data_IF_322730329232
#
_entry.id   IF_322730329232
#
_cell.length_a   1.000
_cell.length_b   1.000
_cell.length_c   1.000
_cell.angle_alpha   90.00
_cell.angle_beta   90.00
_cell.angle_gamma   90.00
#
_symmetry.space_group_name_H-M   'P 1'
#
loop_
_entity.id
_entity.type
_entity.pdbx_description
1 polymer ?
#
# COMPACT_ATOMS: atom_id res chain seq x y z
N UNK A 1 -38.68 -15.84 2.48
CA UNK A 1 -36.78 -16.11 3.04
C UNK A 1 -35.84 -15.94 2.41
N UNK A 2 -35.21 -14.85 3.08
CA UNK A 2 -34.04 -14.15 2.78
C UNK A 2 -32.76 -14.82 1.96
N UNK A 3 -32.39 -14.92 0.25
CA UNK A 3 -31.12 -15.39 0.62
C UNK A 3 -30.20 -14.52 1.11
N UNK A 4 -29.59 -15.12 1.98
CA UNK A 4 -28.00 -13.88 2.82
C UNK A 4 -27.32 -15.10 2.16
N UNK A 5 -27.04 -14.55 0.91
CA UNK A 5 -25.23 -15.03 0.13
C UNK A 5 -23.92 -14.01 0.45
N UNK A 6 -22.86 -14.36 1.41
CA UNK A 6 -22.39 -13.55 1.57
C UNK A 6 -21.06 -13.48 -0.13
N UNK A 7 -21.12 -12.40 -0.31
CA UNK A 7 -20.22 -12.19 -1.94
C UNK A 7 -18.97 -11.94 -1.15
N UNK A 8 -17.81 -12.64 -1.05
CA UNK A 8 -16.60 -12.72 -1.27
C UNK A 8 -15.90 -11.71 -2.15
N UNK A 9 -15.26 -10.52 -1.84
CA UNK A 9 -14.64 -9.74 -3.16
C UNK A 9 -13.64 -10.90 -3.78
N UNK A 10 -13.52 -10.69 -4.70
CA UNK A 10 -12.79 -11.21 -6.01
C UNK A 10 -11.31 -11.35 -5.39
N UNK A 11 -10.83 -12.32 -5.62
CA UNK A 11 -9.29 -12.41 -5.26
C UNK A 11 -8.14 -11.90 -6.70
N UNK A 12 -8.04 -10.89 -6.25
CA UNK A 12 -7.05 -10.51 -6.94
C UNK A 12 -6.50 -11.50 -7.53
N UNK A 13 -6.61 -11.75 -9.52
CA UNK A 13 -5.96 -12.42 -10.06
C UNK A 13 -4.44 -11.69 -9.95
N UNK A 14 -3.23 -12.50 -9.46
CA UNK A 14 -1.89 -11.82 -9.78
C UNK A 14 -1.88 -12.23 -11.23
N UNK A 15 -1.47 -11.02 -12.00
CA UNK A 15 -1.61 -10.81 -13.34
C UNK A 15 -0.21 -11.11 -13.18
N UNK A 16 0.25 -12.12 -14.61
CA UNK A 16 1.99 -12.88 -14.53
C UNK A 16 2.22 -11.38 -15.29
N UNK A 17 2.76 -10.55 -14.83
CA UNK A 17 3.71 -9.48 -15.38
C UNK A 17 5.03 -10.10 -16.25
N UNK A 18 5.01 -9.56 -17.12
CA UNK A 18 6.23 -10.31 -18.43
C UNK A 18 7.76 -10.19 -17.32
N UNK A 19 8.65 -10.56 -17.29
CA UNK A 19 10.18 -10.66 -16.23
C UNK A 19 10.58 -8.84 -17.19
N UNK A 20 10.80 -8.16 -16.26
CA UNK A 20 11.77 -7.35 -16.10
C UNK A 20 13.22 -8.29 -16.06
N UNK A 21 14.40 -7.75 -16.48
CA UNK A 21 15.35 -8.94 -16.51
C UNK A 21 16.05 -8.45 -15.28
N UNK A 22 15.55 -7.48 -14.14
CA UNK A 22 15.91 -7.61 -12.97
C UNK A 22 14.63 -8.75 -12.00
N UNK A 23 15.13 -9.95 -12.29
CA UNK A 23 14.66 -10.59 -11.32
C UNK A 23 14.97 -10.70 -9.47
N UNK A 24 13.92 -9.52 -9.19
CA UNK A 24 14.42 -9.33 -7.74
C UNK A 24 13.36 -10.07 -7.10
N UNK A 25 13.34 -11.03 -6.44
CA UNK A 25 12.21 -12.22 -5.67
C UNK A 25 12.02 -11.03 -4.50
N UNK A 26 10.74 -10.74 -4.58
CA UNK A 26 10.06 -9.65 -3.58
C UNK A 26 10.38 -9.96 -2.02
N UNK A 27 10.98 -11.03 -1.60
CA UNK A 27 10.96 -11.45 -0.58
C UNK A 27 12.35 -12.39 -0.65
N UNK A 28 12.55 -12.62 0.81
CA UNK A 28 14.47 -12.99 0.42
C UNK A 28 14.29 -14.86 0.89
N UNK A 29 15.08 -15.50 0.21
CA UNK A 29 15.56 -17.11 0.12
C UNK A 29 14.42 -17.89 0.94
N UNK A 30 14.30 -17.51 2.80
CA UNK A 30 14.01 -17.86 3.91
C UNK A 30 13.47 -16.63 4.68
N UNK A 31 11.67 -16.67 4.16
CA UNK A 31 11.01 -15.58 4.86
C UNK A 31 11.00 -15.88 6.17
N UNK A 32 11.09 -15.38 7.41
CA UNK A 32 10.50 -15.31 8.59
C UNK A 32 9.07 -14.89 8.83
N UNK A 33 7.83 -15.10 9.41
CA UNK A 33 7.00 -14.52 10.07
C UNK A 33 6.74 -13.41 10.73
N UNK A 34 6.87 -12.09 9.99
CA UNK A 34 7.08 -10.78 10.55
C UNK A 34 5.54 -10.22 10.85
N UNK A 35 5.42 -10.36 12.56
CA UNK A 35 4.48 -9.20 13.10
C UNK A 35 5.08 -7.74 12.96
N UNK A 36 4.01 -6.74 12.11
CA UNK A 36 4.20 -5.43 12.40
C UNK A 36 2.60 -4.65 12.86
N UNK A 37 2.95 -4.17 13.95
CA UNK A 37 2.03 -3.78 15.04
C UNK A 37 1.84 -2.17 13.92
N UNK A 38 0.77 -1.95 13.36
CA UNK A 38 0.03 -0.74 12.52
C UNK A 38 -0.33 -0.40 13.58
N UNK A 39 -0.83 0.83 13.99
CA UNK A 39 -0.71 1.90 15.22
C UNK A 39 -2.39 2.46 14.86
N UNK A 40 -3.15 2.78 15.19
CA UNK A 40 -4.63 3.11 14.53
C UNK A 40 -4.43 4.99 14.88
N UNK A 41 -4.60 5.26 13.30
CA UNK A 41 -4.24 7.17 12.82
C UNK A 41 -5.54 7.59 13.48
N UNK A 42 -5.09 8.02 14.64
CA UNK A 42 -5.89 8.91 15.87
C UNK A 42 -6.09 10.64 14.89
N UNK A 43 -5.01 10.92 13.97
CA UNK A 43 -4.73 12.36 13.77
C UNK A 43 -5.65 12.25 12.31
N UNK A 44 -7.16 13.28 12.44
CA UNK A 44 -7.91 13.87 11.25
C UNK A 44 -7.60 14.77 10.52
N UNK A 45 -6.67 15.06 10.71
CA UNK A 45 -6.12 16.74 9.86
C UNK A 45 -6.11 16.35 8.33
N UNK A 46 -6.83 17.18 7.70
CA UNK A 46 -6.94 16.43 6.37
C UNK A 46 -6.56 17.66 5.41
N UNK A 47 -5.74 17.50 4.09
CA UNK A 47 -5.66 18.21 3.38
C UNK A 47 -7.38 18.70 2.54
N UNK A 48 -7.22 19.94 2.13
CA UNK A 48 -7.95 20.23 0.90
C UNK A 48 -8.34 19.14 -0.17
N UNK A 49 -9.35 19.00 -1.12
CA UNK A 49 -9.86 18.05 -1.91
C UNK A 49 -8.15 18.26 -3.00
N UNK A 50 -7.81 19.53 -3.09
CA UNK A 50 -7.32 19.86 -4.40
C UNK A 50 -5.51 19.72 -4.22
N UNK A 51 -5.27 19.97 -2.87
CA UNK A 51 -4.04 19.93 -1.88
C UNK A 51 -3.90 18.05 -2.05
N UNK A 52 -4.57 17.74 -1.57
CA UNK A 52 -4.61 16.51 -1.41
C UNK A 52 -4.46 15.43 -2.83
N UNK A 53 -5.06 16.03 -4.33
CA UNK A 53 -4.50 15.49 -5.44
C UNK A 53 -2.95 16.08 -5.50
N UNK A 54 -2.70 16.80 -5.50
CA UNK A 54 -1.29 17.19 -5.57
C UNK A 54 -0.17 16.75 -4.85
N UNK A 55 -0.39 16.41 -4.13
CA UNK A 55 0.22 15.56 -2.40
C UNK A 55 0.76 14.20 -2.97
N UNK A 56 -0.62 13.82 -3.59
CA UNK A 56 -1.05 11.94 -3.51
C UNK A 56 -1.44 11.31 -2.04
N UNK A 57 -2.12 12.24 -1.21
CA UNK A 57 -2.39 12.03 0.49
C UNK A 57 -2.90 13.16 0.94
N UNK A 58 -4.14 12.45 1.19
CA UNK A 58 -5.13 13.13 2.26
C UNK A 58 -4.97 13.73 3.48
N UNK A 59 -4.03 13.31 4.05
CA UNK A 59 -3.59 13.20 5.42
C UNK A 59 -2.27 13.74 5.45
N UNK A 60 -2.23 14.72 6.07
CA UNK A 60 -1.28 15.85 6.16
C UNK A 60 0.07 14.93 7.09
N UNK A 61 -0.07 14.56 8.10
CA UNK A 61 1.03 13.35 9.18
C UNK A 61 1.65 12.76 7.67
N UNK A 62 0.73 11.91 6.67
CA UNK A 62 1.32 11.25 5.54
C UNK A 62 2.53 11.49 4.80
N UNK A 63 2.68 13.31 4.46
CA UNK A 63 3.02 13.88 3.26
C UNK A 63 4.42 13.61 3.81
N UNK A 64 4.96 12.76 3.85
CA UNK A 64 6.33 12.23 4.15
C UNK A 64 7.72 13.46 2.70
N UNK A 65 8.31 13.93 3.17
CA UNK A 65 9.68 14.30 1.90
C UNK A 65 10.49 12.36 1.94
N UNK A 66 10.52 12.38 0.13
CA UNK A 66 11.18 11.26 -0.02
C UNK A 66 12.72 11.26 -0.30
N UNK A 67 13.17 10.84 1.21
CA UNK A 67 14.65 11.12 1.44
C UNK A 67 15.55 10.01 0.43
N UNK A 68 14.96 9.37 -0.66
CA UNK A 68 15.34 8.66 -1.45
C UNK A 68 17.02 9.38 -2.39
N UNK A 69 17.84 9.41 -1.69
CA UNK A 69 19.12 9.37 -2.20
C UNK A 69 19.20 8.61 -3.12
N UNK A 70 19.16 8.52 -4.24
CA UNK A 70 19.68 7.60 -5.47
C UNK A 70 21.11 7.50 -5.42
N UNK A 71 21.15 6.45 -5.18
CA UNK A 71 22.88 5.75 -5.16
C UNK A 71 23.57 6.72 -6.18
N UNK A 72 24.15 7.65 -6.27
CA UNK A 72 25.25 8.11 -6.86
C UNK A 72 26.37 7.47 -7.40
#
# INVERSE_FOLDING_TARGET
>A
MSDYGYRYPNQRQIQKRESCPCTITPLPANPVVAMLYVPMQNDTTMFDEMKALDCGTLFTVLNKPFAGKCCK
#
